data_IF_539004354043
#
_entry.id   IF_539004354043
#
_cell.length_a   1.000
_cell.length_b   1.000
_cell.length_c   1.000
_cell.angle_alpha   90.00
_cell.angle_beta   90.00
_cell.angle_gamma   90.00
#
_symmetry.space_group_name_H-M   'P 1'
#
loop_
_entity.id
_entity.type
_entity.pdbx_description
1 polymer ?
#
# COMPACT_ATOMS: atom_id res chain seq x y z
N UNK A 1 -5.84 -15.08 10.09
CA UNK A 1 -5.31 -14.77 9.11
C UNK A 1 -5.70 -13.33 8.87
N UNK A 2 -6.78 -12.82 8.57
CA UNK A 2 -7.02 -10.94 8.16
C UNK A 2 -6.45 -10.27 9.95
N UNK A 3 -6.99 -10.73 11.15
CA UNK A 3 -7.24 -9.46 12.10
C UNK A 3 -5.35 -10.21 12.45
N UNK A 4 -4.55 -10.87 11.60
CA UNK A 4 -3.36 -10.83 11.95
C UNK A 4 -2.43 -10.12 10.71
N UNK A 5 -2.86 -10.03 9.36
CA UNK A 5 -2.35 -9.02 8.79
C UNK A 5 -2.66 -7.61 9.02
N UNK A 6 -3.73 -6.52 9.52
CA UNK A 6 -3.83 -6.14 10.34
C UNK A 6 -3.24 -5.11 11.18
N UNK A 7 -2.79 -6.33 12.43
CA UNK A 7 -2.08 -6.43 13.17
C UNK A 7 -0.41 -6.37 12.53
N UNK A 8 -0.04 -6.77 11.39
CA UNK A 8 1.36 -6.89 10.96
C UNK A 8 1.32 -4.95 10.33
N UNK A 9 0.13 -4.69 9.39
CA UNK A 9 0.36 -3.31 9.30
C UNK A 9 0.25 -2.15 10.26
N UNK A 10 -0.43 -2.93 11.13
CA UNK A 10 0.08 -1.57 12.52
C UNK A 10 1.27 -1.17 12.70
N UNK A 11 1.94 -2.45 12.94
CA UNK A 11 3.21 -2.54 13.64
C UNK A 11 4.12 -2.76 12.33
N UNK A 12 4.26 -2.29 11.47
CA UNK A 12 4.62 -1.87 10.37
C UNK A 12 4.70 -0.14 10.27
N UNK A 13 3.63 0.34 10.35
CA UNK A 13 3.51 1.49 10.33
C UNK A 13 4.33 2.22 11.85
N UNK A 14 4.80 1.38 12.57
CA UNK A 14 4.54 2.01 13.50
C UNK A 14 5.96 1.90 14.28
N UNK A 15 6.89 0.87 13.41
CA UNK A 15 8.37 0.84 12.70
C UNK A 15 9.04 1.61 12.17
N UNK A 16 8.10 1.65 10.79
CA UNK A 16 8.48 3.29 9.95
C UNK A 16 8.47 4.26 10.45
N UNK A 17 7.61 4.81 10.70
CA UNK A 17 6.84 6.00 11.65
C UNK A 17 8.31 6.27 12.73
N UNK A 18 8.40 5.34 13.77
CA UNK A 18 9.34 5.93 14.72
C UNK A 18 11.25 5.56 14.23
N UNK A 19 10.95 4.56 13.38
CA UNK A 19 12.46 4.31 12.19
C UNK A 19 13.47 6.21 12.02
N UNK A 20 12.43 6.40 10.92
CA UNK A 20 12.83 8.03 10.41
C UNK A 20 13.06 8.58 11.56
N UNK A 21 12.64 8.84 12.48
CA UNK A 21 12.59 9.75 13.75
C UNK A 21 13.57 9.24 14.33
N UNK A 22 14.01 8.47 14.46
CA UNK A 22 15.22 7.77 15.35
C UNK A 22 16.56 7.91 14.29
N UNK A 23 16.48 8.16 13.05
CA UNK A 23 17.52 7.93 12.10
C UNK A 23 18.39 8.99 12.19
N UNK A 24 19.59 9.32 12.59
CA UNK A 24 20.33 10.64 12.25
C UNK A 24 20.63 11.73 11.78
N UNK A 25 20.56 10.99 9.94
CA UNK A 25 20.61 11.65 8.95
C UNK A 25 19.14 12.55 8.99
N UNK A 26 18.19 12.33 9.81
CA UNK A 26 16.71 12.77 9.34
C UNK A 26 16.57 14.15 10.36
N UNK A 27 17.48 14.69 10.41
CA UNK A 27 17.13 16.57 11.15
C UNK A 27 16.34 17.18 10.55
N UNK A 28 16.20 16.94 9.30
CA UNK A 28 15.39 18.05 8.54
C UNK A 28 13.49 17.74 8.96
N UNK A 29 13.71 16.49 9.11
CA UNK A 29 12.48 15.88 8.36
C UNK A 29 11.74 16.06 10.43
N UNK A 30 12.71 15.90 11.55
CA UNK A 30 12.49 16.40 12.76
C UNK A 30 12.05 17.56 12.75
N UNK A 31 12.85 18.64 12.59
CA UNK A 31 12.95 20.01 12.13
C UNK A 31 11.08 20.35 11.95
N UNK A 32 10.82 20.08 10.51
CA UNK A 32 9.98 20.20 10.08
C UNK A 32 8.64 20.02 10.71
N UNK A 33 8.62 18.63 11.66
CA UNK A 33 7.22 18.19 12.47
C UNK A 33 7.45 19.38 13.95
N UNK A 34 8.75 19.22 14.22
CA UNK A 34 8.84 20.50 15.70
C UNK A 34 8.24 22.03 15.42
N UNK A 35 8.53 22.51 13.99
CA UNK A 35 8.36 24.11 13.60
C UNK A 35 6.56 24.18 13.50
N UNK A 36 6.06 22.63 12.85
CA UNK A 36 4.70 22.30 12.27
C UNK A 36 4.21 22.50 10.89
N UNK A 37 5.75 22.96 10.32
CA UNK A 37 5.33 22.75 8.41
C UNK A 37 5.22 21.38 8.60
N UNK A 38 5.24 20.23 9.04
CA UNK A 38 4.65 18.62 8.50
C UNK A 38 3.67 18.60 9.79
N UNK A 39 2.28 18.43 9.23
CA UNK A 39 1.38 17.63 10.59
C UNK A 39 1.77 16.33 10.68
N UNK A 40 1.66 16.14 12.12
CA UNK A 40 1.28 14.65 12.69
C UNK A 40 0.45 13.65 11.14
N UNK A 41 -0.36 14.47 11.07
CA UNK A 41 -1.32 13.41 10.22
C UNK A 41 -1.05 13.48 9.15
N UNK A 42 -0.16 14.47 8.29
CA UNK A 42 0.06 14.33 6.83
C UNK A 42 1.55 13.20 7.26
N UNK A 43 2.60 13.33 8.32
CA UNK A 43 3.40 12.43 8.02
C UNK A 43 2.36 11.03 8.40
N UNK A 44 1.98 10.83 8.98
CA UNK A 44 0.45 9.36 9.03
C UNK A 44 0.48 9.27 7.69
N UNK A 45 0.17 10.05 7.03
CA UNK A 45 -0.56 9.28 4.97
C UNK A 45 0.71 9.51 4.59
N UNK A 46 2.10 9.78 5.06
CA UNK A 46 3.00 9.66 3.99
C UNK A 46 4.08 8.32 4.37
N UNK A 47 3.86 7.76 5.27
CA UNK A 47 4.29 6.23 6.06
C UNK A 47 3.12 5.69 5.47
N UNK A 48 1.46 5.27 5.54
CA UNK A 48 0.72 4.91 5.19
C UNK A 48 0.69 4.21 3.85
N UNK A 49 1.38 5.66 2.73
CA UNK A 49 1.71 5.68 1.67
C UNK A 49 2.80 4.68 1.35
N UNK A 50 4.04 4.94 1.84
CA UNK A 50 4.68 4.28 2.09
C UNK A 50 4.57 2.52 2.28
N UNK A 51 3.77 2.53 3.13
CA UNK A 51 3.39 1.01 3.33
C UNK A 51 2.30 0.09 2.01
N UNK A 52 1.41 0.85 1.48
CA UNK A 52 0.65 0.88 0.46
C UNK A 52 1.33 0.54 -0.91
N UNK A 53 2.79 1.44 -1.23
CA UNK A 53 3.99 0.92 -1.98
C UNK A 53 4.40 -0.02 -1.94
N UNK A 54 4.47 -0.71 -0.86
CA UNK A 54 5.26 -2.56 -0.14
C UNK A 54 4.40 -2.91 -0.50
N UNK A 55 2.82 -3.00 -0.27
CA UNK A 55 1.89 -4.22 -0.41
C UNK A 55 1.65 -4.20 -1.79
N UNK A 56 1.15 -3.02 -2.54
CA UNK A 56 1.14 -3.04 -4.22
C UNK A 56 2.29 -4.06 -4.75
N UNK A 57 3.73 -3.41 -4.50
CA UNK A 57 4.52 -4.50 -5.25
C UNK A 57 4.96 -6.09 -4.61
N UNK A 58 4.31 -6.48 -3.45
CA UNK A 58 4.33 -7.71 -3.05
C UNK A 58 3.41 -8.03 -4.08
N UNK A 59 1.93 -7.81 -4.19
CA UNK A 59 1.11 -8.31 -4.85
C UNK A 59 1.28 -8.45 -6.33
N UNK A 60 2.16 -7.25 -6.95
CA UNK A 60 2.32 -7.05 -8.29
C UNK A 60 3.48 -8.20 -8.74
N UNK A 61 4.40 -8.16 -8.19
CA UNK A 61 5.55 -9.43 -7.69
C UNK A 61 5.22 -10.92 -7.81
N UNK A 62 4.28 -11.51 -7.10
CA UNK A 62 3.72 -12.59 -6.53
C UNK A 62 3.03 -13.04 -7.63
N UNK A 63 1.91 -11.93 -8.24
CA UNK A 63 1.04 -12.26 -9.55
C UNK A 63 1.88 -12.13 -10.40
N UNK A 64 3.45 -11.19 -10.85
CA UNK A 64 3.70 -11.59 -12.20
C UNK A 64 3.63 -10.37 -12.61
N UNK A 65 2.69 -9.19 -12.60
CA UNK A 65 2.25 -8.28 -13.25
C UNK A 65 3.15 -6.91 -13.01
N UNK A 66 4.00 -6.83 -12.76
CA UNK A 66 4.75 -5.86 -12.46
C UNK A 66 5.67 -5.86 -14.31
N UNK A 67 6.11 -6.61 -14.55
CA UNK A 67 7.18 -6.46 -15.97
C UNK A 67 6.23 -6.43 -17.04
N UNK A 68 6.90 -5.49 -18.02
CA UNK A 68 5.84 -5.39 -19.17
C UNK A 68 6.36 -6.66 -20.64
N UNK A 69 5.71 -7.65 -20.83
CA UNK A 69 5.87 -8.93 -21.22
C UNK A 69 6.98 -8.57 -22.44
N UNK A 70 6.54 -7.57 -23.12
CA UNK A 70 7.78 -7.50 -24.43
C UNK A 70 9.23 -7.09 -24.12
N UNK A 71 9.55 -6.74 -22.51
CA UNK A 71 10.95 -6.57 -22.13
C UNK A 71 11.61 -7.99 -22.27
N UNK A 72 13.12 -7.33 -22.71
CA UNK A 72 13.93 -8.87 -22.76
C UNK A 72 14.35 -9.54 -21.54
N UNK A 73 14.44 -10.63 -21.24
CA UNK A 73 14.64 -11.71 -20.24
C UNK A 73 15.74 -10.94 -18.93
N UNK A 74 16.48 -10.91 -19.13
CA UNK A 74 18.08 -10.53 -18.73
C UNK A 74 17.06 -9.14 -17.79
N UNK A 75 16.54 -8.31 -18.27
CA UNK A 75 16.09 -7.21 -17.70
C UNK A 75 15.67 -7.92 -16.59
N UNK A 76 14.31 -8.53 -16.83
CA UNK A 76 13.76 -9.09 -15.62
C UNK A 76 14.08 -9.79 -14.37
N UNK A 77 15.18 -10.66 -14.64
CA UNK A 77 16.48 -11.30 -14.05
C UNK A 77 17.17 -10.37 -12.93
N UNK A 78 17.63 -9.11 -13.94
CA UNK A 78 17.82 -8.11 -13.28
C UNK A 78 17.16 -7.59 -11.74
N UNK A 79 15.81 -6.90 -12.05
CA UNK A 79 15.22 -6.86 -11.36
C UNK A 79 15.02 -7.32 -10.03
N UNK A 80 14.91 -9.27 -10.27
CA UNK A 80 14.02 -10.26 -9.65
C UNK A 80 15.22 -10.33 -8.66
N UNK A 81 16.20 -10.68 -9.00
CA UNK A 81 17.80 -10.80 -8.62
C UNK A 81 18.13 -9.57 -7.53
N UNK A 82 18.37 -8.44 -7.95
CA UNK A 82 18.36 -7.70 -7.25
C UNK A 82 17.82 -6.41 -6.79
N UNK A 83 16.86 -5.98 -7.09
CA UNK A 83 16.16 -4.87 -6.79
C UNK A 83 14.64 -5.53 -6.46
N UNK A 84 14.11 -6.45 -6.34
CA UNK A 84 12.66 -7.19 -6.01
C UNK A 84 12.62 -7.11 -4.32
N UNK A 85 11.00 -6.72 -4.12
CA UNK A 85 10.63 -6.91 -3.02
C UNK A 85 10.83 -8.60 -2.16
N UNK A 86 10.41 -9.44 -2.90
CA UNK A 86 10.92 -10.86 -2.55
C UNK A 86 11.93 -10.75 -2.10
N UNK A 87 13.41 -10.13 -2.40
CA UNK A 87 14.35 -10.61 -1.77
C UNK A 87 14.61 -9.97 -0.63
N UNK A 88 13.64 -8.43 -0.62
CA UNK A 88 14.22 -8.45 1.06
C UNK A 88 13.03 -8.83 1.67
N UNK A 89 12.16 -9.31 1.40
CA UNK A 89 11.34 -10.49 2.43
C UNK A 89 11.62 -11.32 3.06
N UNK A 90 12.77 -11.97 1.88
CA UNK A 90 13.62 -13.43 2.08
C UNK A 90 14.40 -12.54 3.46
N UNK A 91 15.29 -11.43 2.74
CA UNK A 91 16.18 -11.21 4.11
C UNK A 91 15.34 -10.90 4.90
N UNK A 92 14.30 -10.23 5.47
CA UNK A 92 13.48 -10.27 6.68
C UNK A 92 13.22 -11.19 7.50
N UNK A 93 12.86 -12.46 6.82
CA UNK A 93 12.92 -13.69 7.55
C UNK A 93 14.27 -14.08 8.53
N UNK A 94 15.39 -14.15 8.11
CA UNK A 94 16.73 -14.41 8.38
C UNK A 94 17.16 -13.49 8.87
N UNK A 95 17.21 -12.39 9.04
CA UNK A 95 18.10 -11.07 9.90
C UNK A 95 17.01 -10.22 10.21
N UNK A 96 17.78 -9.32 11.42
CA UNK A 96 17.30 -8.43 12.07
C UNK A 96 17.35 -7.46 11.07
N UNK A 97 18.24 -7.29 10.71
CA UNK A 97 19.16 -5.75 9.37
C UNK A 97 20.11 -5.20 10.69
N UNK A 98 20.88 -4.02 10.01
CA UNK A 98 22.28 -3.34 10.33
C UNK A 98 21.38 -1.69 10.45
N UNK A 99 22.55 -1.07 11.12
CA UNK A 99 22.23 -0.02 10.99
C UNK A 99 22.27 0.87 9.44
N UNK A 100 23.03 -0.02 8.43
CA UNK A 100 23.06 0.94 7.26
C UNK A 100 21.61 0.69 6.45
N UNK A 101 21.06 1.97 5.21
CA UNK A 101 20.49 2.70 4.68
C UNK A 101 20.38 2.20 3.74
N UNK A 102 21.02 1.22 2.73
CA UNK A 102 21.23 0.63 1.65
C UNK A 102 19.69 -0.04 1.13
N UNK A 103 18.95 -0.55 2.05
CA UNK A 103 17.94 -1.33 1.57
C UNK A 103 16.56 -0.69 1.04
N UNK A 104 16.61 1.01 2.28
CA UNK A 104 15.54 1.41 1.75
C UNK A 104 15.90 2.48 0.79
N UNK A 105 17.25 3.19 0.45
CA UNK A 105 18.00 3.82 -0.61
C UNK A 105 17.07 2.80 -2.01
N UNK A 106 17.48 1.75 -1.98
CA UNK A 106 16.91 0.36 -3.00
C UNK A 106 15.49 0.81 -3.68
N UNK A 107 14.93 0.52 -2.21
CA UNK A 107 13.44 1.17 -2.43
C UNK A 107 13.15 1.88 -3.05
N UNK A 108 13.42 2.98 -2.62
CA UNK A 108 13.49 4.55 -3.37
C UNK A 108 13.45 4.41 -5.00
N UNK A 109 14.48 4.02 -4.99
CA UNK A 109 15.26 3.88 -6.48
C UNK A 109 13.94 3.35 -7.23
N UNK A 110 13.66 1.72 -6.57
CA UNK A 110 12.55 1.14 -7.42
C UNK A 110 10.92 1.81 -7.73
N UNK A 111 10.70 2.55 -6.47
CA UNK A 111 9.92 3.90 -6.89
C UNK A 111 9.62 4.87 -7.57
N UNK A 112 11.01 5.19 -7.75
CA UNK A 112 11.16 6.51 -8.74
C UNK A 112 10.95 5.68 -10.38
N UNK A 113 11.14 4.74 -10.43
CA UNK A 113 11.53 3.93 -11.30
C UNK A 113 9.82 3.54 -11.82
N UNK A 114 9.12 3.36 -10.74
CA UNK A 114 8.10 2.50 -11.62
C UNK A 114 7.43 4.04 -11.40
N UNK A 115 7.88 5.41 -11.54
CA UNK A 115 6.87 6.28 -11.73
C UNK A 115 7.33 7.18 -12.97
N UNK A 116 8.36 7.14 -13.46
CA UNK A 116 9.34 7.15 -15.21
C UNK A 116 9.23 6.13 -15.83
N UNK A 117 9.15 4.61 -15.56
CA UNK A 117 9.79 3.31 -16.42
C UNK A 117 11.01 3.13 -16.17
N UNK A 118 11.82 2.42 -16.31
CA UNK A 118 12.43 1.93 -16.64
C UNK A 118 12.97 0.43 -17.00
N UNK A 119 13.65 0.68 -18.90
CA UNK A 119 13.24 -0.47 -19.57
C UNK A 119 15.06 -1.38 -19.20
N UNK A 120 15.35 -1.10 -18.27
CA UNK A 120 16.58 -1.60 -17.90
C UNK A 120 16.47 -2.46 -16.85
N UNK A 121 15.54 -2.69 -16.22
CA UNK A 121 14.75 -3.01 -15.01
C UNK A 121 13.48 -3.88 -15.52
N UNK A 122 12.89 -3.77 -17.09
CA UNK A 122 11.73 -4.01 -16.97
C UNK A 122 10.47 -3.37 -16.64
N UNK A 123 10.36 -2.31 -16.06
CA UNK A 123 9.79 -1.79 -15.67
C UNK A 123 8.94 -0.65 -16.49
N UNK A 124 7.81 -0.64 -16.36
CA UNK A 124 6.49 0.64 -17.20
C UNK A 124 6.46 1.27 -16.29
N UNK A 125 5.91 2.43 -16.97
CA UNK A 125 5.82 3.39 -16.07
C UNK A 125 4.20 3.19 -15.51
N UNK A 126 4.38 3.48 -13.96
CA UNK A 126 2.88 3.15 -13.84
C UNK A 126 1.85 4.69 -13.64
N UNK A 127 2.84 5.84 -13.71
CA UNK A 127 2.09 6.89 -13.82
C UNK A 127 0.95 7.01 -12.60
N UNK A 128 1.15 6.17 -11.10
CA UNK A 128 0.26 6.26 -10.35
C UNK A 128 0.52 7.52 -9.45
N UNK A 129 -0.55 8.11 -8.69
CA UNK A 129 -0.20 9.16 -7.81
C UNK A 129 0.16 8.22 -6.82
N UNK A 130 0.41 6.91 -6.31
CA UNK A 130 0.86 5.94 -5.04
C UNK A 130 2.43 6.14 -5.23
N UNK A 131 3.01 6.67 -6.61
CA UNK A 131 4.42 6.42 -6.91
C UNK A 131 4.93 8.18 -7.20
N UNK A 132 4.08 9.27 -7.22
CA UNK A 132 4.28 10.15 -7.33
C UNK A 132 5.57 10.97 -6.06
N UNK A 133 5.96 11.90 -6.72
CA UNK A 133 7.10 12.30 -5.50
C UNK A 133 6.03 12.87 -4.56
N UNK A 134 4.91 13.89 -5.26
CA UNK A 134 4.07 14.38 -4.35
C UNK A 134 3.01 13.56 -2.98
N UNK A 135 3.28 12.02 -3.19
CA UNK A 135 2.65 11.12 -2.27
C UNK A 135 3.74 11.23 -1.04
N UNK A 136 4.82 11.22 -1.00
CA UNK A 136 5.74 11.05 -0.25
C UNK A 136 6.93 11.90 -0.08
N UNK A 137 6.33 13.36 -0.10
CA UNK A 137 7.58 14.46 0.06
C UNK A 137 8.40 14.65 1.13
N UNK A 138 8.31 14.15 2.22
CA UNK A 138 8.92 14.52 3.32
C UNK A 138 9.70 13.11 3.53
N UNK A 139 9.14 11.97 3.11
CA UNK A 139 10.26 10.59 2.68
C UNK A 139 11.18 10.27 1.60
N UNK A 140 10.82 11.34 0.88
CA UNK A 140 11.92 10.60 -0.35
C UNK A 140 13.76 10.79 -0.65
N UNK A 141 13.73 11.82 0.77
CA UNK A 141 14.75 12.62 0.86
C UNK A 141 15.25 12.32 2.11
N UNK A 142 14.77 11.03 2.74
CA UNK A 142 15.13 10.60 4.85
C UNK A 142 15.72 9.29 4.09
N UNK A 143 16.63 8.33 5.46
CA UNK A 143 17.46 7.66 5.51
C UNK A 143 16.61 6.45 6.39
N UNK A 144 16.38 5.79 6.06
CA UNK A 144 15.84 4.53 7.16
C UNK A 144 16.99 3.17 7.65
N UNK A 145 17.38 2.63 8.69
CA UNK A 145 18.09 1.55 8.62
C UNK A 145 17.46 0.36 8.14
N UNK A 146 18.36 -0.81 7.76
CA UNK A 146 17.82 -1.65 7.65
C UNK A 146 17.34 -2.66 8.76
N UNK A 147 17.47 -2.44 10.11
CA UNK A 147 17.07 -2.82 11.14
C UNK A 147 15.26 -2.57 10.81
N UNK A 148 14.92 -1.15 10.52
CA UNK A 148 13.47 -0.94 10.50
C UNK A 148 12.98 -1.41 9.63
N UNK A 149 13.70 -1.17 8.18
CA UNK A 149 13.18 -1.95 6.85
C UNK A 149 12.97 -2.98 6.66
N UNK A 150 14.11 -3.95 7.55
CA UNK A 150 13.14 -5.75 7.39
C UNK A 150 12.51 -6.12 8.99
N UNK A 151 12.17 -5.21 9.48
CA UNK A 151 11.04 -5.28 10.94
C UNK A 151 10.12 -5.20 10.14
N UNK A 152 10.02 -3.99 9.27
CA UNK A 152 8.60 -3.08 8.78
C UNK A 152 8.36 -4.56 7.91
N UNK A 153 8.89 -4.43 6.78
CA UNK A 153 8.72 -5.63 5.94
C UNK A 153 8.18 -7.01 6.38
N UNK A 154 8.94 -7.47 7.63
CA UNK A 154 8.48 -8.78 8.35
C UNK A 154 7.43 -8.82 8.70
N UNK A 155 6.92 -7.66 9.52
CA UNK A 155 5.36 -7.23 9.52
C UNK A 155 4.87 -7.30 8.88
N UNK A 156 4.77 -7.28 7.60
CA UNK A 156 3.77 -7.09 6.32
C UNK A 156 4.06 -8.55 5.70
N UNK A 157 5.18 -9.11 5.38
CA UNK A 157 5.34 -10.50 4.73
C UNK A 157 4.97 -11.72 5.42
N UNK A 158 4.84 -11.64 7.00
CA UNK A 158 4.84 -12.75 7.69
C UNK A 158 3.97 -12.36 8.46
N UNK A 159 3.02 -14.02 9.07
CA UNK A 159 2.58 -14.05 9.91
C UNK A 159 3.26 -14.73 11.46
N UNK A 160 3.09 -14.36 12.73
CA UNK A 160 3.30 -16.07 13.57
C UNK A 160 2.02 -16.69 13.60
N UNK A 161 2.19 -17.70 13.53
CA UNK A 161 1.12 -18.49 14.22
C UNK A 161 1.69 -19.95 15.09
N UNK A 162 1.27 -20.27 16.09
CA UNK A 162 1.72 -21.21 16.51
C UNK A 162 3.79 -21.12 16.98
N UNK A 163 4.03 -19.81 17.34
CA UNK A 163 5.40 -19.45 17.34
C UNK A 163 6.13 -20.16 16.36
N UNK A 164 5.37 -20.35 14.99
CA UNK A 164 6.03 -20.18 13.52
C UNK A 164 5.96 -19.25 12.83
N UNK A 165 6.71 -18.43 12.25
CA UNK A 165 6.90 -17.71 11.33
C UNK A 165 6.15 -18.39 9.86
N UNK A 166 5.05 -17.99 9.02
CA UNK A 166 4.67 -18.07 8.07
C UNK A 166 4.48 -16.72 7.09
N UNK A 167 5.04 -17.33 5.58
CA UNK A 167 4.70 -16.01 4.86
C UNK A 167 3.54 -15.58 4.78
N UNK A 168 2.71 -14.58 4.49
CA UNK A 168 1.65 -14.44 3.72
C UNK A 168 1.47 -14.81 2.42
N UNK A 169 0.31 -15.10 2.03
CA UNK A 169 0.65 -15.12 0.20
C UNK A 169 -0.18 -13.65 -0.37
N UNK A 170 0.50 -13.63 -0.92
CA UNK A 170 -0.04 -12.09 -1.50
C UNK A 170 -0.38 -12.61 -3.05
N UNK A 171 -0.41 -13.75 -3.34
CA UNK A 171 -0.63 -13.61 -4.61
C UNK A 171 -2.06 -13.98 -4.84
N UNK A 172 -2.52 -14.83 -3.80
CA UNK A 172 -4.17 -15.34 -3.44
C UNK A 172 -4.69 -14.13 -2.42
N UNK A 173 -4.38 -12.98 -1.89
CA UNK A 173 -4.98 -12.38 -1.28
C UNK A 173 -6.37 -11.69 -1.94
N UNK A 174 -7.18 -11.34 -1.44
CA UNK A 174 -8.30 -10.58 -2.29
C UNK A 174 -8.23 -9.40 -1.85
N UNK A 175 -9.33 -8.53 -2.83
CA UNK A 175 -9.61 -7.18 -2.12
C UNK A 175 -10.86 -7.01 -1.13
N UNK A 176 -11.14 -8.06 -0.54
CA UNK A 176 -11.82 -7.64 0.87
C UNK A 176 -11.07 -7.88 2.32
N UNK A 177 -9.80 -8.89 2.05
CA UNK A 177 -8.37 -8.37 3.02
C UNK A 177 -7.87 -7.16 2.83
N UNK A 178 -7.83 -6.98 1.71
CA UNK A 178 -7.10 -5.36 1.50
C UNK A 178 -8.07 -4.46 2.26
N UNK A 179 -9.16 -4.46 2.21
CA UNK A 179 -10.10 -3.23 2.45
C UNK A 179 -10.21 -3.09 4.10
N UNK A 180 -10.01 -4.38 4.69
CA UNK A 180 -10.61 -4.87 6.06
C UNK A 180 -9.42 -4.20 6.55
N UNK A 181 -8.08 -4.08 6.36
CA UNK A 181 -6.78 -3.51 6.88
C UNK A 181 -7.10 -2.10 6.86
N UNK A 182 -7.48 -1.48 5.65
CA UNK A 182 -7.77 0.12 5.74
C UNK A 182 -8.73 0.64 6.33
N UNK A 183 -9.85 -0.09 6.53
CA UNK A 183 -11.23 0.22 7.40
C UNK A 183 -10.47 0.25 8.84
N UNK A 184 -9.56 -0.81 8.92
CA UNK A 184 -8.93 -0.95 10.83
C UNK A 184 -8.26 0.46 11.13
N UNK A 185 -7.36 0.84 9.68
CA UNK A 185 -6.30 1.76 10.20
C UNK A 185 -7.04 3.38 10.14
N UNK A 186 -8.25 3.30 10.01
CA UNK A 186 -9.68 4.51 9.69
C UNK A 186 -9.89 4.75 11.71
N UNK A 187 -10.24 4.02 11.97
CA UNK A 187 -9.71 4.47 13.52
C UNK A 187 -8.72 4.67 14.50
N UNK A 188 -7.39 4.43 13.95
CA UNK A 188 -6.35 4.67 14.54
C UNK A 188 -5.74 6.19 14.27
N UNK A 189 -5.14 6.80 15.30
CA UNK A 189 -4.93 8.65 15.08
C UNK A 189 -2.80 8.18 15.70
N UNK A 190 -2.28 8.45 14.88
CA UNK A 190 -0.44 8.64 14.92
C UNK A 190 -0.57 9.86 16.74
N UNK A 191 0.38 8.89 17.55
CA UNK A 191 0.95 9.68 18.41
C UNK A 191 2.49 10.22 18.35
N UNK A 192 3.16 11.02 18.04
CA UNK A 192 4.36 10.95 18.01
C UNK A 192 4.87 12.16 19.15
N UNK A 193 6.17 11.32 19.44
CA UNK A 193 7.04 12.39 20.29
C UNK A 193 8.78 12.31 19.63
N UNK A 194 8.96 13.72 19.03
CA UNK A 194 9.91 13.78 18.32
C UNK A 194 11.31 13.86 18.89
N UNK A 195 11.20 14.47 19.88
CA UNK A 195 12.91 14.31 21.06
C UNK A 195 13.10 12.41 21.42
N UNK A 196 11.58 12.02 21.69
CA UNK A 196 11.83 10.41 22.22
C UNK A 196 12.05 9.58 21.33
N UNK A 197 12.27 10.12 19.79
CA UNK A 197 11.77 9.53 18.39
C UNK A 197 10.70 8.02 18.48
N UNK A 198 9.85 8.77 18.92
CA UNK A 198 8.67 7.53 19.16
C UNK A 198 7.19 8.14 18.41
N UNK A 199 6.46 6.48 17.61
CA UNK A 199 5.77 6.74 16.71
C UNK A 199 4.63 5.59 17.61
N UNK A 200 3.46 5.75 17.81
CA UNK A 200 2.19 4.72 17.51
C UNK A 200 1.38 5.22 17.08
N UNK A 201 0.43 3.98 16.21
CA UNK A 201 -0.97 4.36 15.90
C UNK A 201 -1.35 3.75 17.23
N UNK A 202 -2.27 4.47 18.00
CA UNK A 202 -3.19 4.04 19.06
C UNK A 202 -4.67 4.33 18.45
N UNK A 203 -5.48 3.42 18.80
CA UNK A 203 -7.06 3.60 18.73
C UNK A 203 -7.52 4.80 19.66
N UNK A 204 -8.08 5.82 19.33
CA UNK A 204 -8.83 6.78 20.05
C UNK A 204 -10.09 6.47 21.36
N UNK A 205 -9.54 6.46 22.46
CA UNK A 205 -10.33 6.40 23.56
C UNK A 205 -11.89 6.99 23.02
N UNK A 206 -13.14 6.54 23.43
CA UNK A 206 -13.92 7.16 22.74
C UNK A 206 -14.45 7.19 21.39
N UNK A 207 -13.64 6.13 20.45
CA UNK A 207 -14.53 5.86 19.25
C UNK A 207 -15.21 4.92 19.78
N UNK A 208 -16.39 4.50 20.15
CA UNK A 208 -17.53 3.69 19.67
C UNK A 208 -18.01 3.94 18.27
N UNK A 209 -17.49 2.68 17.42
CA UNK A 209 -18.19 2.54 16.54
C UNK A 209 -19.57 3.24 15.57
N UNK A 210 -19.81 4.17 16.65
CA UNK A 210 -21.19 5.00 16.25
C UNK A 210 -20.59 5.84 15.75
N UNK A 211 -20.00 6.56 15.85
CA UNK A 211 -19.39 8.08 15.51
C UNK A 211 -18.99 8.30 13.97
N UNK A 212 -18.22 7.54 13.50
CA UNK A 212 -18.40 7.87 11.86
C UNK A 212 -18.75 7.55 10.95
N UNK A 213 -19.66 6.64 11.22
CA UNK A 213 -20.54 6.11 10.19
C UNK A 213 -19.53 5.01 9.07
N UNK A 214 -18.78 4.51 9.54
CA UNK A 214 -18.04 3.88 8.40
C UNK A 214 -18.04 2.39 8.75
N UNK A 215 -19.23 1.92 8.15
CA UNK A 215 -19.53 0.43 8.35
C UNK A 215 -19.27 -0.27 6.73
N UNK A 216 -18.67 -1.19 6.71
CA UNK A 216 -18.24 -2.16 5.33
C UNK A 216 -19.85 -2.53 5.20
N UNK A 217 -19.93 -2.31 3.63
CA UNK A 217 -21.08 -2.84 2.80
C UNK A 217 -20.53 -4.42 2.22
N UNK A 218 -21.27 -5.32 2.96
CA UNK A 218 -21.12 -6.29 2.83
C UNK A 218 -21.48 -6.51 1.69
N UNK A 219 -20.58 -7.77 0.48
CA UNK A 219 -20.42 -8.18 -0.88
C UNK A 219 -21.72 -8.31 -1.16
N UNK A 220 -22.47 -8.99 -0.43
CA UNK A 220 -24.15 -9.26 -0.91
C UNK A 220 -24.98 -7.88 -1.23
N UNK A 221 -25.08 -6.90 -0.63
CA UNK A 221 -25.50 -5.86 -0.38
C UNK A 221 -24.54 -5.06 -1.56
N UNK A 222 -23.68 -5.24 -1.84
CA UNK A 222 -22.74 -4.17 -2.96
C UNK A 222 -23.53 -4.84 -4.74
N UNK A 223 -23.14 -6.53 -4.74
CA UNK A 223 -23.67 -7.11 -5.79
C UNK A 223 -25.29 -6.51 -6.04
N UNK A 224 -25.93 -6.59 -5.60
CA UNK A 224 -27.29 -6.29 -5.09
C UNK A 224 -27.78 -4.82 -5.90
N UNK A 225 -26.98 -4.11 -5.60
CA UNK A 225 -27.11 -2.66 -5.97
C UNK A 225 -26.06 -2.91 -7.34
N UNK A 226 -25.22 -3.52 -7.72
CA UNK A 226 -24.60 -3.47 -8.91
C UNK A 226 -25.53 -4.29 -9.93
N UNK A 227 -26.45 -5.34 -9.21
CA UNK A 227 -27.27 -5.71 -10.33
C UNK A 227 -28.33 -5.15 -10.74
N UNK A 228 -28.99 -4.38 -9.44
CA UNK A 228 -30.25 -3.25 -10.00
C UNK A 228 -29.48 -2.12 -10.56
N UNK A 229 -28.83 -1.55 -10.41
CA UNK A 229 -28.16 -0.09 -10.75
C UNK A 229 -27.73 0.15 -12.07
N UNK A 230 -26.07 -1.11 -12.06
CA UNK A 230 -25.01 -0.85 -13.20
C UNK A 230 -25.26 -1.94 -14.04
N UNK A 231 -26.08 -2.77 -14.05
CA UNK A 231 -26.01 -3.82 -14.65
C UNK A 231 -26.87 -3.27 -16.29
N UNK A 232 -28.30 -2.91 -15.68
CA UNK A 232 -28.53 -2.47 -16.62
C UNK A 232 -28.30 -1.67 -17.72
N UNK A 233 -27.47 -0.80 -17.43
CA UNK A 233 -26.67 0.27 -17.65
C UNK A 233 -25.68 -0.03 -18.50
N UNK A 234 -24.84 -1.32 -18.19
CA UNK A 234 -24.01 -1.87 -19.02
C UNK A 234 -24.72 -2.96 -20.27
N UNK A 235 -25.75 -3.10 -19.72
CA UNK A 235 -26.70 -4.04 -21.12
C UNK A 235 -27.20 -2.90 -22.38
N UNK A 236 -27.17 -1.85 -21.74
CA UNK A 236 -27.43 -0.96 -22.76
C UNK A 236 -26.40 -0.29 -23.58
N UNK A 237 -25.43 -0.29 -23.09
CA UNK A 237 -24.15 0.34 -23.49
C UNK A 237 -23.51 -0.98 -24.48
N UNK A 238 -23.69 -2.27 -24.23
CA UNK A 238 -23.05 -3.09 -25.36
C UNK A 238 -24.09 -3.44 -26.46
N UNK A 239 -25.35 -2.75 -26.27
CA UNK A 239 -26.24 -2.73 -27.46
C UNK A 239 -25.63 -1.85 -28.41
N UNK A 240 -25.14 -0.45 -28.37
CA UNK A 240 -24.75 0.72 -29.06
C UNK A 240 -23.58 -0.15 -30.12
N UNK A 241 -23.76 0.88 -30.96
CA UNK A 241 -23.23 0.75 -32.50
C UNK A 241 -21.11 0.28 -31.98
N UNK A 242 -20.89 1.37 -30.88
CA UNK A 242 -19.45 0.59 -30.60
C UNK A 242 -19.87 0.30 -28.75
N UNK A 243 -19.83 -0.58 -28.55
CA UNK A 243 -19.90 -1.22 -27.19
C UNK A 243 -18.76 -0.79 -26.63
N UNK A 244 -17.66 -0.90 -26.69
CA UNK A 244 -16.14 -0.59 -26.51
C UNK A 244 -15.78 0.63 -25.84
N UNK A 245 -15.98 1.34 -26.81
CA UNK A 245 -16.20 3.05 -26.62
C UNK A 245 -17.24 3.61 -25.52
N UNK A 246 -18.58 2.92 -25.82
CA UNK A 246 -19.87 3.03 -24.71
C UNK A 246 -19.27 2.44 -23.38
N UNK A 247 -18.69 1.49 -23.03
CA UNK A 247 -18.30 0.93 -21.95
C UNK A 247 -17.91 1.87 -21.24
N UNK A 248 -16.45 2.79 -22.00
CA UNK A 248 -15.09 3.20 -21.22
C UNK A 248 -15.53 4.45 -21.04
N UNK A 249 -16.97 5.11 -21.71
CA UNK A 249 -17.51 6.56 -21.87
C UNK A 249 -18.28 6.97 -19.98
N UNK A 250 -18.87 5.71 -19.68
CA UNK A 250 -19.64 5.30 -18.31
C UNK A 250 -18.71 5.72 -17.29
N UNK A 251 -19.43 6.69 -16.24
CA UNK A 251 -18.86 7.46 -15.16
C UNK A 251 -19.69 6.76 -14.10
N UNK A 252 -19.33 6.08 -13.09
CA UNK A 252 -19.65 5.59 -12.20
C UNK A 252 -19.05 6.43 -10.56
N UNK A 253 -19.83 6.94 -9.68
CA UNK A 253 -19.91 7.56 -8.69
C UNK A 253 -20.07 7.07 -7.53
N UNK A 254 -19.30 7.07 -6.50
CA UNK A 254 -19.94 6.70 -5.17
C UNK A 254 -19.34 8.00 -4.77
N UNK A 255 -20.34 8.57 -3.52
CA UNK A 255 -19.85 10.17 -2.99
C UNK A 255 -19.37 9.84 -1.53
N UNK A 256 -19.52 8.43 -0.85
CA UNK A 256 -18.94 8.72 -0.10
C UNK A 256 -18.20 6.96 -0.05
N UNK A 257 -17.30 6.62 -0.88
CA UNK A 257 -16.98 5.33 -1.11
C UNK A 257 -16.25 4.37 -0.58
N UNK A 258 -15.99 4.87 0.85
CA UNK A 258 -15.17 4.87 1.87
C UNK A 258 -13.78 4.02 1.28
N UNK A 259 -13.49 2.67 1.67
CA UNK A 259 -12.35 1.77 1.06
C UNK A 259 -12.45 1.85 -0.31
N UNK A 260 -13.34 2.37 -0.94
CA UNK A 260 -13.56 2.31 -2.43
C UNK A 260 -14.34 0.81 -2.91
N UNK A 261 -14.82 -0.25 -2.19
CA UNK A 261 -15.32 -1.54 -2.28
C UNK A 261 -16.33 -1.34 -3.51
N UNK A 262 -17.46 -0.89 -3.77
CA UNK A 262 -18.19 -0.37 -4.61
C UNK A 262 -17.55 -0.17 -5.80
N UNK A 263 -16.12 0.72 -6.30
CA UNK A 263 -16.29 1.53 -7.00
C UNK A 263 -15.13 0.05 -8.09
N UNK A 264 -14.41 -0.66 -7.01
CA UNK A 264 -13.61 -1.84 -7.22
C UNK A 264 -14.04 -2.83 -8.02
N UNK A 265 -15.74 -3.22 -7.47
CA UNK A 265 -16.44 -4.59 -7.83
C UNK A 265 -17.38 -3.56 -9.03
N UNK A 266 -17.71 -2.56 -8.92
CA UNK A 266 -17.87 -1.98 -10.30
C UNK A 266 -17.47 -1.90 -11.71
N UNK A 267 -16.10 -1.64 -11.25
CA UNK A 267 -15.14 -2.25 -11.91
C UNK A 267 -14.53 -3.31 -12.75
N UNK A 268 -14.95 -4.77 -11.75
CA UNK A 268 -14.98 -5.75 -12.16
C UNK A 268 -16.25 -6.00 -13.00
N UNK A 269 -17.12 -5.88 -12.48
CA UNK A 269 -18.48 -5.73 -13.47
C UNK A 269 -18.29 -5.46 -14.96
N UNK A 270 -17.67 -4.06 -15.05
CA UNK A 270 -17.55 -3.69 -16.50
C UNK A 270 -16.41 -4.44 -17.01
N UNK A 271 -15.43 -4.71 -16.68
CA UNK A 271 -14.10 -5.67 -17.06
C UNK A 271 -14.67 -6.75 -18.14
N UNK A 272 -16.05 -7.45 -17.30
CA UNK A 272 -16.30 -8.65 -17.74
C UNK A 272 -17.35 -9.00 -18.47
N UNK A 273 -17.80 -7.52 -18.97
CA UNK A 273 -19.13 -7.37 -20.44
C UNK A 273 -17.95 -7.21 -21.29
#
# INVERSE_FOLDING_TARGET
>A
ALDTLRAGVQQAINVLGAGFLAHPANTGLRGKLKDGVLSIQDYYRQILRLVYRLLFLFVAEDRKLLYDPASPLPNRETYSDYYSTKRIRDLAQRRRGTKHADLYRCLRLVFEKLREGCSELALPPLGSFLFSAEATPDLDDVDLANREVLAAIRHLACTVENNVLRPIDYRNLGPEELGSVYESLLEMHPQVNTDAATFRLEVAVGSERKTTGSFYTHSSLVQCLLDSALDPVLDEAVKKPDPEGALLDLKICDPASGSGHFLIAAAHRVAKR
#
